data_IF_212805168942
#
_entry.id   IF_212805168942
#
_cell.length_a   1.000
_cell.length_b   1.000
_cell.length_c   1.000
_cell.angle_alpha   90.00
_cell.angle_beta   90.00
_cell.angle_gamma   90.00
#
_symmetry.space_group_name_H-M   'P 1'
#
loop_
_entity.id
_entity.type
_entity.pdbx_description
1 polymer ?
#
# COMPACT_ATOMS: atom_id res chain seq x y z
N UNK A 1 8.22 -13.85 -31.21
CA UNK A 1 8.47 -12.86 -30.22
C UNK A 1 7.55 -13.18 -29.11
N UNK A 2 8.33 -13.55 -27.74
CA UNK A 2 6.77 -13.48 -26.65
C UNK A 2 5.88 -12.56 -26.61
N UNK A 3 4.58 -12.93 -26.53
CA UNK A 3 3.39 -12.60 -26.59
C UNK A 3 3.29 -11.00 -25.36
N UNK A 4 3.31 -9.31 -26.04
CA UNK A 4 3.80 -8.61 -24.89
C UNK A 4 2.55 -8.60 -23.94
N UNK A 5 2.77 -8.63 -23.11
CA UNK A 5 1.45 -8.39 -21.92
C UNK A 5 0.97 -7.06 -22.21
N UNK A 6 -0.21 -6.66 -22.05
CA UNK A 6 -0.97 -5.51 -22.24
C UNK A 6 -0.83 -4.97 -20.73
N UNK A 7 -0.05 -3.98 -20.09
CA UNK A 7 -0.25 -3.33 -18.95
C UNK A 7 -1.87 -2.54 -18.76
N UNK A 8 -2.77 -2.80 -18.25
CA UNK A 8 -4.08 -1.64 -17.67
C UNK A 8 -3.54 -0.40 -17.38
N UNK A 9 -3.67 0.80 -17.94
CA UNK A 9 -3.32 1.79 -17.23
C UNK A 9 -3.64 2.40 -16.21
N UNK A 10 -5.21 1.69 -15.88
CA UNK A 10 -5.80 2.57 -14.86
C UNK A 10 -6.00 1.54 -14.13
N UNK A 11 -5.39 0.70 -13.53
CA UNK A 11 -5.29 -0.34 -12.35
C UNK A 11 -5.31 0.52 -11.00
N UNK A 12 -5.45 1.62 -10.92
CA UNK A 12 -4.83 2.44 -9.76
C UNK A 12 -6.31 3.54 -9.89
N UNK A 13 -7.54 3.69 -10.89
CA UNK A 13 -8.56 4.74 -10.66
C UNK A 13 -9.53 3.68 -10.26
N UNK A 14 -10.00 4.39 -8.68
CA UNK A 14 -11.30 3.62 -8.02
C UNK A 14 -12.93 3.69 -9.14
N UNK A 15 -13.21 2.88 -9.43
CA UNK A 15 -14.24 3.03 -10.40
C UNK A 15 -15.42 3.88 -9.69
N UNK A 16 -15.79 4.52 -10.46
CA UNK A 16 -17.23 6.07 -9.74
C UNK A 16 -18.80 5.29 -10.51
N UNK A 17 -19.00 5.45 -9.23
CA UNK A 17 -20.67 4.90 -9.42
C UNK A 17 -21.52 6.17 -9.32
N UNK A 18 -21.07 7.05 -9.40
CA UNK A 18 -22.37 8.17 -8.90
C UNK A 18 -21.66 9.09 -9.13
N UNK A 19 -21.77 9.70 -10.57
CA UNK A 19 -21.10 10.94 -11.32
C UNK A 19 -19.61 10.95 -10.88
N UNK A 20 -19.26 11.89 -10.19
CA UNK A 20 -17.56 11.73 -9.90
C UNK A 20 -17.62 11.17 -8.66
N UNK A 21 -18.11 10.00 -8.10
CA UNK A 21 -17.70 9.41 -6.81
C UNK A 21 -17.81 8.08 -6.98
N UNK A 22 -16.53 8.00 -6.14
CA UNK A 22 -16.13 6.13 -6.06
C UNK A 22 -17.21 5.80 -4.60
N UNK A 23 -16.90 4.48 -4.89
CA UNK A 23 -18.10 3.98 -3.66
C UNK A 23 -17.56 3.87 -2.48
N UNK A 24 -15.87 3.81 -2.55
CA UNK A 24 -15.39 4.27 -1.05
C UNK A 24 -16.38 5.56 -0.59
N UNK A 25 -15.97 6.59 -1.07
CA UNK A 25 -16.25 8.47 -1.52
C UNK A 25 -18.25 8.40 -0.96
N UNK A 26 -18.56 7.60 -1.47
CA UNK A 26 -20.23 7.14 -1.18
C UNK A 26 -20.01 6.85 0.28
N UNK A 27 -19.43 5.71 0.05
CA UNK A 27 -20.02 5.43 1.59
C UNK A 27 -19.41 6.40 2.96
N UNK A 28 -18.36 6.87 2.71
CA UNK A 28 -17.42 8.01 3.50
C UNK A 28 -18.86 9.14 3.99
N UNK A 29 -19.08 9.27 3.16
CA UNK A 29 -20.41 10.34 3.36
C UNK A 29 -22.15 9.98 3.73
N UNK A 30 -22.04 8.84 3.31
CA UNK A 30 -23.58 7.92 3.61
C UNK A 30 -23.24 7.97 5.52
N UNK A 31 -22.29 7.15 5.54
CA UNK A 31 -22.13 7.24 7.32
C UNK A 31 -21.59 8.55 8.27
N UNK A 32 -21.06 9.82 7.45
CA UNK A 32 -21.25 10.98 7.85
C UNK A 32 -22.39 11.79 7.99
N UNK A 33 -23.69 11.22 6.99
CA UNK A 33 -24.34 11.68 6.67
C UNK A 33 -26.03 11.24 7.89
N UNK A 34 -25.56 10.11 7.98
CA UNK A 34 -26.51 9.52 9.07
C UNK A 34 -25.98 9.87 10.66
N UNK A 35 -24.66 10.05 10.81
CA UNK A 35 -24.35 10.49 11.71
C UNK A 35 -24.74 11.69 12.16
N UNK A 36 -24.83 12.90 11.19
CA UNK A 36 -25.54 14.24 11.37
C UNK A 36 -26.75 13.84 11.30
N UNK A 37 -28.06 13.28 11.10
CA UNK A 37 -29.23 12.75 11.20
C UNK A 37 -29.12 12.11 12.71
N UNK A 38 -28.35 11.73 13.24
CA UNK A 38 -28.92 10.92 14.65
C UNK A 38 -28.13 12.27 15.29
N UNK A 39 -27.38 13.07 15.02
CA UNK A 39 -26.94 14.36 15.80
C UNK A 39 -27.83 15.23 16.13
N UNK A 40 -28.49 15.41 14.53
CA UNK A 40 -30.37 16.40 14.55
C UNK A 40 -31.42 15.89 15.35
N UNK A 41 -31.43 15.19 15.59
CA UNK A 41 -32.37 14.08 16.61
C UNK A 41 -32.00 14.36 18.16
N UNK A 42 -30.71 14.24 18.50
CA UNK A 42 -30.17 14.57 19.93
C UNK A 42 -30.03 16.14 20.33
N UNK A 43 -29.51 16.90 19.57
CA UNK A 43 -29.21 17.90 19.86
C UNK A 43 -29.85 19.72 20.02
N UNK A 44 -29.90 20.65 20.06
CA UNK A 44 -31.06 21.64 20.23
C UNK A 44 -30.35 22.39 18.52
N UNK A 45 -30.94 22.37 18.04
CA UNK A 45 -30.74 23.49 16.20
C UNK A 45 -29.15 23.97 16.29
N UNK A 46 -29.55 24.82 17.26
CA UNK A 46 -27.95 26.11 17.56
C UNK A 46 -26.61 25.22 17.85
N UNK A 47 -26.94 24.26 18.58
CA UNK A 47 -25.57 23.12 19.16
C UNK A 47 -25.37 22.38 18.04
N UNK A 48 -26.21 21.62 17.49
CA UNK A 48 -26.24 20.45 16.28
C UNK A 48 -25.92 21.58 15.20
N UNK A 49 -25.35 22.74 14.98
CA UNK A 49 -25.44 23.33 13.55
C UNK A 49 -23.55 24.09 14.14
N UNK A 50 -23.41 24.06 15.31
CA UNK A 50 -21.59 24.31 15.87
C UNK A 50 -20.91 22.92 15.45
N UNK A 51 -22.06 21.61 15.78
CA UNK A 51 -21.02 20.67 15.61
C UNK A 51 -20.83 19.76 14.31
N UNK A 52 -21.91 19.90 13.85
CA UNK A 52 -22.52 19.52 12.35
C UNK A 52 -21.65 20.32 11.39
N UNK A 53 -21.13 21.56 11.09
CA UNK A 53 -20.37 21.98 10.22
C UNK A 53 -18.80 21.47 10.38
N UNK A 54 -18.39 21.39 11.44
CA UNK A 54 -17.12 20.89 11.65
C UNK A 54 -16.91 19.14 11.00
N UNK A 55 -17.81 18.61 11.32
CA UNK A 55 -18.31 16.96 11.03
C UNK A 55 -18.26 17.06 9.29
N UNK A 56 -19.12 17.58 8.96
CA UNK A 56 -19.42 18.02 7.49
C UNK A 56 -17.69 18.17 6.44
N UNK A 57 -17.38 19.35 7.20
CA UNK A 57 -15.96 19.78 6.49
C UNK A 57 -14.67 18.45 6.52
N UNK A 58 -15.51 18.39 7.89
CA UNK A 58 -13.99 16.72 8.15
C UNK A 58 -14.83 15.64 7.15
N UNK A 59 -15.30 15.51 7.48
CA UNK A 59 -15.80 13.79 6.07
C UNK A 59 -15.68 14.49 5.24
N UNK A 60 -15.74 15.48 4.54
CA UNK A 60 -15.91 16.13 3.30
C UNK A 60 -14.08 15.98 3.05
N UNK A 61 -13.53 16.46 3.56
CA UNK A 61 -12.18 16.14 2.68
C UNK A 61 -11.86 15.09 3.62
N UNK A 62 -11.66 14.00 4.24
CA UNK A 62 -11.97 12.36 4.34
C UNK A 62 -12.22 11.65 2.95
N UNK A 63 -13.73 11.81 2.54
CA UNK A 63 -13.81 11.23 1.42
C UNK A 63 -12.90 12.09 -0.08
N UNK A 64 -13.65 13.45 -0.18
CA UNK A 64 -13.10 13.92 -1.75
C UNK A 64 -11.19 14.11 -1.59
N UNK A 65 -10.88 14.40 -0.65
CA UNK A 65 -9.33 14.98 -0.74
C UNK A 65 -8.44 13.72 -1.19
N UNK A 66 -7.12 13.87 -1.44
CA UNK A 66 -6.37 13.19 -2.31
C UNK A 66 -4.83 13.68 -1.88
N UNK A 67 -3.79 12.95 -1.24
CA UNK A 67 -2.04 13.56 -1.00
C UNK A 67 -1.49 12.72 -1.77
N UNK A 68 -1.10 13.47 -2.28
CA UNK A 68 0.45 12.40 -3.43
C UNK A 68 -0.18 11.61 -3.90
N UNK A 69 -1.51 11.36 -4.31
CA UNK A 69 -1.95 10.18 -5.07
C UNK A 69 -2.55 9.14 -4.28
N UNK A 70 -2.39 9.71 -2.78
CA UNK A 70 -3.16 8.61 -1.84
C UNK A 70 -4.47 9.23 -1.66
N UNK A 71 -5.83 8.25 -1.29
CA UNK A 71 -6.87 8.22 -0.29
C UNK A 71 -6.45 9.02 0.85
N UNK A 72 -7.13 10.26 1.60
CA UNK A 72 -7.26 10.93 2.64
C UNK A 72 -7.21 10.09 4.01
N UNK A 73 -7.63 9.13 3.90
CA UNK A 73 -7.79 8.32 5.15
C UNK A 73 -6.80 6.90 5.22
N UNK A 74 -6.09 6.87 4.14
CA UNK A 74 -4.78 6.42 4.43
C UNK A 74 -3.83 7.07 5.26
N UNK A 75 -3.67 8.19 4.26
CA UNK A 75 -2.11 9.67 5.15
C UNK A 75 -3.14 9.74 6.12
N UNK A 76 -3.85 9.42 6.95
CA UNK A 76 -4.05 9.95 8.41
C UNK A 76 -3.87 8.62 9.32
N UNK A 77 -4.21 7.27 8.04
CA UNK A 77 -3.53 6.11 9.08
C UNK A 77 -1.96 6.01 9.07
N UNK A 78 -1.56 6.62 8.07
CA UNK A 78 0.23 6.75 8.06
C UNK A 78 0.99 7.83 9.28
N UNK A 79 0.01 8.90 9.33
CA UNK A 79 0.39 9.54 10.34
C UNK A 79 0.51 9.14 11.93
N UNK A 80 -0.84 8.57 11.69
CA UNK A 80 -0.74 8.03 12.92
C UNK A 80 0.04 6.83 13.39
N UNK A 81 0.53 5.72 12.70
CA UNK A 81 1.39 4.92 12.13
C UNK A 81 2.60 5.67 12.85
N UNK A 82 3.34 6.64 12.13
CA UNK A 82 4.16 7.10 12.06
C UNK A 82 5.04 7.78 13.30
N UNK A 83 3.81 8.25 14.38
CA UNK A 83 3.82 8.62 15.48
C UNK A 83 4.48 7.40 16.53
N UNK A 84 3.54 6.72 16.02
CA UNK A 84 3.80 5.39 17.20
C UNK A 84 5.21 4.75 17.21
N UNK A 85 5.73 4.47 15.72
CA UNK A 85 6.65 3.55 15.45
C UNK A 85 7.69 4.53 15.78
N UNK A 86 8.91 3.96 16.16
CA UNK A 86 10.11 4.56 16.82
C UNK A 86 10.97 5.47 15.49
N UNK A 87 11.26 7.27 15.82
CA UNK A 87 11.78 7.75 14.53
C UNK A 87 13.09 7.15 14.47
N UNK A 88 14.26 6.09 15.49
CA UNK A 88 15.57 6.09 15.54
C UNK A 88 15.19 4.42 14.40
N UNK A 89 15.90 4.14 13.23
CA UNK A 89 16.20 3.12 12.99
C UNK A 89 17.58 2.43 13.21
N UNK A 90 18.21 1.82 14.10
CA UNK A 90 19.58 1.22 14.26
C UNK A 90 19.35 0.30 13.16
N UNK A 91 20.20 -0.42 12.42
CA UNK A 91 20.62 -1.41 11.71
C UNK A 91 21.88 -2.00 12.61
N UNK A 92 21.41 -3.10 13.21
CA UNK A 92 22.18 -3.96 13.86
C UNK A 92 22.60 -5.31 13.31
N UNK A 93 24.01 -5.64 13.36
CA UNK A 93 24.46 -7.10 12.38
C UNK A 93 24.77 -7.96 13.26
N UNK A 94 24.75 -7.62 14.66
CA UNK A 94 25.28 -8.31 15.92
C UNK A 94 24.17 -9.44 16.56
N UNK A 95 22.49 -8.91 16.35
CA UNK A 95 21.41 -9.26 16.87
C UNK A 95 21.15 -10.62 15.46
N UNK A 96 21.76 -12.07 16.36
CA UNK A 96 20.45 -12.81 15.95
C UNK A 96 19.20 -13.16 15.34
N UNK A 97 19.16 -13.55 14.47
CA UNK A 97 17.32 -13.31 13.90
C UNK A 97 16.25 -14.16 14.74
N UNK A 98 16.64 -15.06 15.74
CA UNK A 98 16.26 -15.56 16.99
C UNK A 98 15.67 -14.50 18.16
N UNK A 99 16.57 -13.98 18.18
CA UNK A 99 17.06 -12.45 19.48
C UNK A 99 16.43 -11.55 19.43
N UNK A 100 16.39 -10.81 18.12
CA UNK A 100 15.04 -10.06 16.87
C UNK A 100 13.69 -10.17 17.10
N UNK A 101 13.75 -11.72 17.31
CA UNK A 101 11.89 -12.56 16.92
C UNK A 101 11.31 -12.27 18.62
N UNK A 102 12.33 -12.45 19.27
CA UNK A 102 12.07 -12.52 20.92
C UNK A 102 11.70 -10.44 21.21
N UNK A 103 12.70 -9.90 21.03
CA UNK A 103 12.70 -8.54 21.14
C UNK A 103 11.29 -7.44 20.66
N UNK A 104 11.00 -8.36 19.25
CA UNK A 104 9.69 -7.32 18.35
C UNK A 104 8.72 -8.32 19.61
N UNK A 105 8.18 -8.84 19.91
CA UNK A 105 7.19 -9.46 21.45
C UNK A 105 6.37 -10.06 19.85
N UNK A 106 6.55 -11.37 19.74
CA UNK A 106 5.54 -12.18 18.79
C UNK A 106 5.73 -11.84 17.66
N UNK A 107 6.24 -11.59 16.59
CA UNK A 107 5.51 -11.58 15.09
C UNK A 107 4.79 -12.37 14.95
N UNK A 108 3.64 -11.92 13.89
CA UNK A 108 3.00 -12.62 13.72
C UNK A 108 3.19 -14.16 12.54
N UNK A 109 3.13 -15.14 12.38
CA UNK A 109 3.69 -16.05 11.73
C UNK A 109 3.72 -15.42 10.72
N UNK A 110 5.19 -15.28 10.18
CA UNK A 110 5.42 -14.75 8.78
C UNK A 110 5.06 -16.11 7.66
N UNK A 111 3.54 -15.84 7.40
CA UNK A 111 3.53 -16.74 6.03
C UNK A 111 4.81 -16.45 5.68
N UNK A 112 5.20 -17.66 5.42
CA UNK A 112 6.56 -18.09 4.57
C UNK A 112 6.07 -18.53 2.95
N UNK A 113 6.09 -17.12 2.90
CA UNK A 113 5.89 -17.42 1.09
C UNK A 113 7.05 -17.97 0.64
N UNK A 114 6.89 -19.43 0.12
CA UNK A 114 7.38 -20.20 -0.18
C UNK A 114 8.99 -19.51 -1.10
N UNK A 115 10.00 -19.63 -0.37
CA UNK A 115 10.97 -18.47 -0.89
C UNK A 115 11.56 -18.99 -2.33
N UNK A 116 10.98 -18.95 -3.61
CA UNK A 116 11.24 -19.68 -4.61
C UNK A 116 12.42 -19.48 -4.55
N UNK A 117 13.27 -20.48 -4.05
CA UNK A 117 14.90 -20.39 -4.25
C UNK A 117 15.17 -21.31 -5.28
N UNK A 118 15.60 -19.55 -6.52
CA UNK A 118 16.08 -20.20 -7.60
C UNK A 118 17.11 -20.87 -7.49
N UNK A 119 17.05 -21.77 -8.90
CA UNK A 119 18.02 -22.82 -8.51
C UNK A 119 19.45 -22.36 -8.23
N UNK A 120 20.24 -22.64 -7.64
CA UNK A 120 21.90 -22.77 -7.13
C UNK A 120 22.69 -23.00 -8.91
N UNK A 121 22.98 -21.32 -9.68
CA UNK A 121 23.54 -21.20 -10.09
C UNK A 121 24.80 -22.00 -10.36
N UNK A 122 24.65 -23.22 -11.84
CA UNK A 122 26.08 -23.97 -11.49
C UNK A 122 27.02 -22.66 -12.49
N UNK A 123 28.51 -22.98 -12.36
CA UNK A 123 29.18 -22.88 -13.17
C UNK A 123 29.35 -22.72 -14.50
N UNK A 124 28.53 -23.68 -15.01
CA UNK A 124 28.28 -23.42 -16.47
C UNK A 124 27.33 -22.14 -16.84
N UNK A 125 26.36 -22.57 -16.09
CA UNK A 125 25.12 -20.61 -16.14
C UNK A 125 25.98 -19.55 -15.72
N UNK A 126 26.86 -19.45 -15.08
CA UNK A 126 27.73 -18.13 -14.63
C UNK A 126 28.96 -17.55 -16.08
N UNK A 127 29.50 -18.93 -16.37
CA UNK A 127 30.05 -18.62 -17.92
C UNK A 127 29.18 -18.23 -18.84
N UNK A 128 28.26 -18.68 -19.35
CA UNK A 128 27.12 -18.49 -20.15
C UNK A 128 26.69 -17.07 -20.13
N UNK A 129 26.39 -16.64 -19.00
CA UNK A 129 26.04 -15.21 -18.75
C UNK A 129 27.24 -14.13 -18.90
N UNK A 130 28.13 -14.53 -18.47
CA UNK A 130 29.30 -13.74 -18.49
C UNK A 130 29.73 -13.83 -20.24
N UNK A 131 29.64 -14.73 -20.51
CA UNK A 131 29.83 -14.47 -22.46
C UNK A 131 28.72 -13.78 -22.66
N UNK A 132 27.45 -14.17 -22.70
CA UNK A 132 26.36 -12.96 -23.13
C UNK A 132 26.70 -11.58 -22.70
N UNK A 133 27.13 -11.65 -21.38
CA UNK A 133 27.55 -9.31 -21.25
C UNK A 133 28.74 -9.35 -22.23
N UNK A 134 29.59 -9.70 -21.78
CA UNK A 134 30.68 -9.86 -22.53
C UNK A 134 31.03 -9.48 -23.80
N UNK A 135 30.06 -10.38 -24.84
CA UNK A 135 29.42 -10.20 -26.01
C UNK A 135 28.69 -9.25 -26.52
N UNK A 136 27.96 -8.47 -25.88
CA UNK A 136 26.99 -7.65 -25.56
C UNK A 136 25.25 -8.44 -26.55
N UNK A 137 24.88 -9.57 -26.18
CA UNK A 137 23.84 -10.26 -26.69
C UNK A 137 24.54 -11.31 -28.19
N UNK A 138 25.80 -11.27 -28.78
CA UNK A 138 26.38 -11.64 -29.87
C UNK A 138 26.16 -13.11 -29.35
N UNK A 139 26.72 -13.91 -28.46
CA UNK A 139 26.99 -15.35 -27.83
C UNK A 139 25.18 -15.78 -27.01
N UNK A 140 24.91 -17.11 -27.33
CA UNK A 140 23.75 -17.35 -27.49
C UNK A 140 24.33 -18.94 -27.14
N UNK A 141 23.65 -19.43 -25.68
CA UNK A 141 23.51 -20.40 -25.65
C UNK A 141 22.99 -21.30 -26.14
N UNK A 142 21.83 -20.92 -26.56
CA UNK A 142 20.69 -21.94 -27.16
C UNK A 142 21.11 -22.19 -29.01
N UNK A 143 22.17 -21.74 -29.35
CA UNK A 143 23.09 -21.88 -31.21
C UNK A 143 23.81 -22.74 -31.07
N UNK A 144 24.06 -23.25 -29.82
CA UNK A 144 25.53 -24.65 -29.50
C UNK A 144 24.76 -26.02 -29.23
N UNK A 145 23.55 -26.10 -28.88
CA UNK A 145 22.03 -27.63 -28.58
C UNK A 145 21.96 -27.90 -29.95
#
# INVERSE_FOLDING_TARGET
MPDQYVVPQFIEVEDKILGPLSVRQFLILLVGFMMDVILYKLLSFVVFLLVAIPIIVFVGVLALTKVNGMPFHFFLLNIIQSFRKPKLRIWDKQLTDEELRLHLGEAAPVVLSPFIRKAPMTTSRLQELTLVVNTGGVYRPEDED
#
